data_IF_705449101051
#
_entry.id   IF_705449101051
#
_cell.length_a   1.000
_cell.length_b   1.000
_cell.length_c   1.000
_cell.angle_alpha   90.00
_cell.angle_beta   90.00
_cell.angle_gamma   90.00
#
_symmetry.space_group_name_H-M   'P 1'
#
loop_
_entity.id
_entity.type
_entity.pdbx_description
1 polymer ?
#
# COMPACT_ATOMS: atom_id res chain seq x y z
N UNK A 1 21.00 -23.79 27.52
CA UNK A 1 20.10 -23.90 27.80
C UNK A 1 18.92 -22.78 27.03
N UNK A 2 18.31 -23.03 26.31
CA UNK A 2 17.57 -22.04 25.11
C UNK A 2 16.30 -21.41 26.55
N UNK A 3 16.22 -20.12 26.72
CA UNK A 3 15.29 -19.55 27.04
C UNK A 3 14.09 -19.54 26.39
N UNK A 4 12.94 -19.62 26.45
CA UNK A 4 11.81 -19.25 25.75
C UNK A 4 11.44 -18.07 26.59
N UNK A 5 11.47 -17.06 25.05
CA UNK A 5 10.92 -15.77 25.30
C UNK A 5 9.30 -15.65 25.19
N UNK A 6 8.93 -15.48 25.94
CA UNK A 6 6.73 -14.86 26.26
C UNK A 6 6.70 -13.63 25.70
N UNK A 7 7.86 -12.58 25.37
CA UNK A 7 7.10 -11.68 25.16
C UNK A 7 7.16 -11.35 23.31
N UNK A 8 6.09 -10.94 22.66
CA UNK A 8 5.81 -10.79 21.62
C UNK A 8 6.45 -9.30 20.67
N UNK A 9 7.21 -9.13 21.23
CA UNK A 9 8.30 -7.76 20.88
C UNK A 9 7.08 -6.38 21.02
N UNK A 10 7.53 -5.56 20.86
CA UNK A 10 6.88 -4.01 20.95
C UNK A 10 6.13 -3.29 19.71
N UNK A 11 4.80 -3.38 19.85
CA UNK A 11 3.46 -2.45 18.65
C UNK A 11 4.20 -1.32 18.52
N UNK A 12 4.23 -0.67 16.98
CA UNK A 12 4.56 1.02 17.15
C UNK A 12 4.00 1.92 16.77
N UNK A 13 2.69 1.51 16.94
CA UNK A 13 1.13 2.89 17.05
C UNK A 13 1.70 2.61 16.12
N UNK A 14 1.61 4.76 15.49
CA UNK A 14 1.82 5.62 14.45
C UNK A 14 1.07 5.86 13.30
N UNK A 15 -0.64 4.74 13.64
CA UNK A 15 -1.58 4.91 12.80
C UNK A 15 -1.77 6.59 11.95
N UNK A 16 -2.14 6.42 11.27
CA UNK A 16 -2.17 7.84 10.24
C UNK A 16 -3.88 8.08 9.15
N UNK A 17 -4.21 8.70 8.92
CA UNK A 17 -4.70 8.85 7.36
C UNK A 17 -4.22 9.25 6.50
N UNK A 18 -4.36 8.80 4.84
CA UNK A 18 -3.81 9.17 4.16
C UNK A 18 -4.91 10.07 2.95
N UNK A 19 -4.79 10.65 2.10
CA UNK A 19 -5.60 11.40 1.05
C UNK A 19 -5.13 11.03 -0.30
N UNK A 20 -6.11 11.35 -1.30
CA UNK A 20 -5.64 10.48 -2.51
C UNK A 20 -5.14 11.84 -3.31
N UNK A 21 -5.26 12.82 -2.73
CA UNK A 21 -3.79 13.61 -3.44
C UNK A 21 -2.65 13.70 -2.89
N UNK A 22 -1.98 12.87 -2.11
CA UNK A 22 -0.90 12.33 -1.49
C UNK A 22 -0.66 13.12 -0.01
N UNK A 23 -1.37 13.63 0.03
CA UNK A 23 -1.42 14.27 1.51
C UNK A 23 -1.59 13.18 2.57
N UNK A 24 -1.23 13.90 4.13
CA UNK A 24 -1.50 12.75 5.08
C UNK A 24 -1.57 13.61 6.37
N UNK A 25 -2.20 12.94 7.52
CA UNK A 25 -2.00 13.22 9.33
C UNK A 25 -0.95 12.85 9.24
N UNK A 26 -0.18 13.68 10.65
CA UNK A 26 0.72 13.61 11.26
C UNK A 26 -0.01 11.38 11.84
N UNK A 27 1.34 10.67 12.46
CA UNK A 27 1.01 9.76 12.80
C UNK A 27 0.37 10.03 14.42
N UNK A 28 -0.37 8.66 15.25
CA UNK A 28 0.02 8.95 16.36
C UNK A 28 0.80 8.06 17.26
N UNK A 29 0.65 7.89 18.25
CA UNK A 29 1.76 7.91 19.42
C UNK A 29 2.36 6.51 18.98
N UNK A 30 3.41 6.31 19.10
CA UNK A 30 4.25 4.67 19.00
C UNK A 30 4.13 3.87 20.19
N UNK A 31 3.35 4.22 21.75
CA UNK A 31 3.71 3.97 22.72
C UNK A 31 2.36 4.04 23.86
N UNK A 32 1.78 4.80 23.22
CA UNK A 32 0.45 5.31 23.78
C UNK A 32 -0.91 5.36 23.03
N UNK A 33 -1.84 4.64 23.30
CA UNK A 33 -3.06 4.85 23.13
C UNK A 33 -3.61 6.12 22.71
N UNK A 34 -4.74 6.16 21.78
CA UNK A 34 -5.28 7.34 20.85
C UNK A 34 -5.82 7.44 19.91
N UNK A 35 -6.86 8.18 19.79
CA UNK A 35 -8.09 7.97 19.07
C UNK A 35 -7.51 9.25 18.17
N UNK A 36 -7.74 8.84 16.62
CA UNK A 36 -7.72 9.63 15.50
C UNK A 36 -8.83 10.31 15.12
N UNK A 37 -9.26 11.44 14.78
CA UNK A 37 -10.57 11.57 14.23
C UNK A 37 -9.85 12.98 13.81
N UNK A 38 -10.29 12.58 11.80
CA UNK A 38 -10.38 13.45 10.79
C UNK A 38 -12.06 13.77 10.19
N UNK A 39 -11.63 14.85 9.62
CA UNK A 39 -12.86 15.23 8.44
C UNK A 39 -12.63 14.85 6.93
N UNK A 40 -13.41 14.11 6.24
CA UNK A 40 -12.73 13.37 4.88
C UNK A 40 -13.79 14.19 3.67
N UNK A 41 -13.49 14.57 2.99
CA UNK A 41 -13.92 15.18 2.01
C UNK A 41 -14.02 13.94 1.02
N UNK A 42 -15.10 13.17 0.40
CA UNK A 42 -14.99 12.28 -0.28
C UNK A 42 -15.28 12.79 -2.04
N UNK A 43 -15.49 13.87 -2.11
CA UNK A 43 -15.36 14.19 -3.44
C UNK A 43 -13.85 14.71 -3.99
N UNK A 44 -12.80 14.71 -3.01
CA UNK A 44 -11.50 14.66 -3.75
C UNK A 44 -11.05 13.62 -4.36
N UNK A 45 -11.78 12.63 -3.77
CA UNK A 45 -11.50 11.01 -4.42
C UNK A 45 -11.45 11.53 -6.65
N UNK A 46 -12.54 11.76 -6.56
CA UNK A 46 -12.48 12.44 -8.18
C UNK A 46 -11.86 13.44 -8.47
N UNK A 47 -11.79 14.19 -7.70
CA UNK A 47 -10.93 15.48 -8.74
C UNK A 47 -9.64 14.66 -8.77
N UNK A 48 -8.97 14.40 -7.67
CA UNK A 48 -7.72 13.88 -7.70
C UNK A 48 -7.64 12.55 -8.84
N UNK A 49 -9.14 11.83 -9.37
CA UNK A 49 -8.75 10.36 -10.51
C UNK A 49 -7.94 10.97 -11.42
N UNK A 50 -9.33 12.59 -11.74
CA UNK A 50 -9.41 13.27 -13.22
C UNK A 50 -8.39 14.07 -13.42
N UNK A 51 -7.47 14.77 -12.14
CA UNK A 51 -6.55 14.96 -12.49
C UNK A 51 -4.70 14.24 -12.70
N UNK A 52 -5.01 13.17 -11.97
CA UNK A 52 -3.68 11.80 -11.72
C UNK A 52 -3.74 11.48 -13.14
N UNK A 53 -5.21 11.26 -13.59
CA UNK A 53 -5.81 9.82 -14.89
C UNK A 53 -5.22 8.66 -14.91
N UNK A 54 -4.57 8.31 -13.61
CA UNK A 54 -3.93 7.19 -13.08
C UNK A 54 -4.68 5.66 -13.88
N UNK A 55 -6.26 6.31 -13.37
CA UNK A 55 -7.36 4.98 -13.94
C UNK A 55 -7.61 5.16 -15.05
N UNK A 56 -7.37 6.06 -15.91
CA UNK A 56 -7.10 5.75 -17.64
C UNK A 56 -6.02 5.21 -17.91
N UNK A 57 -5.04 5.47 -17.22
CA UNK A 57 -3.71 5.00 -17.67
C UNK A 57 -3.22 3.44 -17.38
N UNK A 58 -4.18 3.21 -16.56
CA UNK A 58 -4.28 1.69 -15.62
C UNK A 58 -3.54 0.25 -16.70
N UNK A 59 -3.98 0.53 -17.45
CA UNK A 59 -3.70 -0.81 -18.59
C UNK A 59 -4.39 -2.31 -18.07
N UNK A 60 -5.06 -2.28 -17.34
CA UNK A 60 -5.54 -3.09 -16.50
C UNK A 60 -5.58 -4.87 -17.12
N UNK A 61 -6.21 -4.65 -18.65
CA UNK A 61 -6.03 -5.67 -19.34
C UNK A 61 -4.79 -6.63 -19.86
N UNK A 62 -3.81 -5.94 -19.76
CA UNK A 62 -2.74 -6.12 -19.82
C UNK A 62 -2.04 -6.69 -18.83
N UNK A 63 -2.05 -5.91 -17.43
CA UNK A 63 -1.45 -6.55 -16.22
C UNK A 63 -2.06 -7.95 -15.75
N UNK A 64 -4.00 -7.96 -16.11
CA UNK A 64 -4.11 -9.09 -15.60
C UNK A 64 -3.55 -9.76 -16.36
N UNK A 65 -3.31 -10.15 -18.16
CA UNK A 65 -2.69 -10.92 -18.32
C UNK A 65 -1.31 -11.61 -17.56
N UNK A 66 -0.58 -10.31 -17.71
CA UNK A 66 0.99 -10.78 -16.90
C UNK A 66 0.77 -11.35 -15.72
N UNK A 67 0.00 -11.05 -14.67
CA UNK A 67 -0.30 -11.05 -13.40
C UNK A 67 -0.45 -12.34 -13.54
N UNK A 68 -1.71 -13.59 -14.57
CA UNK A 68 -2.04 -14.43 -14.54
C UNK A 68 -1.00 -15.40 -15.29
N UNK A 69 -0.47 -15.02 -16.24
CA UNK A 69 0.92 -15.73 -16.61
C UNK A 69 2.54 -15.86 -15.55
N UNK A 70 2.44 -15.11 -14.70
CA UNK A 70 3.18 -15.09 -13.61
C UNK A 70 2.82 -15.92 -12.75
N UNK A 71 1.68 -16.13 -12.28
CA UNK A 71 1.17 -17.04 -11.21
C UNK A 71 1.37 -18.40 -11.87
N UNK A 72 1.34 -18.82 -13.14
CA UNK A 72 1.47 -20.50 -13.41
C UNK A 72 2.88 -20.66 -13.24
N UNK A 73 2.71 -21.93 -12.52
CA UNK A 73 3.67 -22.71 -11.87
C UNK A 73 5.01 -23.11 -12.74
N UNK A 74 4.39 -22.94 -13.78
CA UNK A 74 5.59 -23.24 -15.25
C UNK A 74 5.81 -21.95 -15.84
N UNK A 75 5.81 -20.98 -15.22
CA UNK A 75 5.85 -19.47 -16.14
C UNK A 75 7.53 -19.20 -16.18
N UNK A 76 8.17 -19.04 -16.99
CA UNK A 76 9.56 -18.59 -17.44
C UNK A 76 9.53 -16.87 -17.56
N UNK A 77 10.30 -16.44 -16.64
CA UNK A 77 10.24 -14.74 -16.45
C UNK A 77 11.15 -14.01 -17.43
N UNK A 78 10.88 -12.54 -17.93
CA UNK A 78 11.34 -12.65 -19.48
C UNK A 78 12.35 -11.56 -18.72
N UNK A 79 14.01 -12.28 -18.83
CA UNK A 79 15.03 -11.71 -18.29
C UNK A 79 15.73 -11.29 -19.39
N UNK A 80 16.30 -10.40 -19.54
CA UNK A 80 17.30 -9.79 -20.74
C UNK A 80 18.86 -9.51 -19.43
N UNK A 81 20.01 -10.34 -20.27
CA UNK A 81 21.14 -10.72 -19.75
C UNK A 81 22.14 -9.99 -20.30
N UNK A 82 22.89 -9.18 -20.15
CA UNK A 82 24.36 -8.41 -20.92
C UNK A 82 24.99 -9.47 -21.35
N UNK A 83 25.33 -9.48 -22.83
CA UNK A 83 26.59 -9.92 -23.15
C UNK A 83 28.05 -10.44 -23.26
#
# INVERSE_FOLDING_TARGET
MHECHKEIGQFYGSAYVAAPDGSRTPGLSRTKDGVLVTEIDLNLCRQTKDQLCFRMTQRLDYYAKSITAAADPNYIPDIHREH
#
